data_IF_925707938086
#
_entry.id   IF_925707938086
#
_cell.length_a   1.000
_cell.length_b   1.000
_cell.length_c   1.000
_cell.angle_alpha   90.00
_cell.angle_beta   90.00
_cell.angle_gamma   90.00
#
_symmetry.space_group_name_H-M   'P 1'
#
loop_
_entity.id
_entity.type
_entity.pdbx_description
1 polymer ?
#
# COMPACT_ATOMS: atom_id res chain seq x y z
N UNK A 1 -13.05 34.02 -17.79
CA UNK A 1 -13.49 33.21 -18.42
C UNK A 1 -13.49 32.59 -19.73
N UNK A 2 -12.79 32.17 -20.37
CA UNK A 2 -12.33 31.60 -21.48
C UNK A 2 -13.66 31.02 -21.88
N UNK A 3 -13.52 31.28 -23.65
CA UNK A 3 -15.14 31.00 -24.48
C UNK A 3 -15.13 29.24 -24.35
N UNK A 4 -14.39 28.59 -23.97
CA UNK A 4 -14.19 27.65 -23.89
C UNK A 4 -14.83 26.78 -22.64
N UNK A 5 -14.79 27.65 -21.13
CA UNK A 5 -15.58 27.26 -20.55
C UNK A 5 -17.07 27.19 -20.39
N UNK A 6 -17.63 28.38 -21.39
CA UNK A 6 -18.45 28.25 -21.74
C UNK A 6 -19.94 27.21 -22.20
N UNK A 7 -18.86 26.60 -23.19
CA UNK A 7 -19.82 25.72 -23.63
C UNK A 7 -19.37 24.43 -23.56
N UNK A 8 -18.72 24.03 -22.26
CA UNK A 8 -18.66 22.90 -22.01
C UNK A 8 -20.08 23.08 -20.59
N UNK A 9 -20.52 24.23 -20.30
CA UNK A 9 -21.33 24.50 -18.49
C UNK A 9 -22.89 24.23 -19.68
N UNK A 10 -23.07 25.07 -21.10
CA UNK A 10 -24.43 24.75 -22.14
C UNK A 10 -24.40 23.02 -21.97
N UNK A 11 -23.46 22.45 -22.58
CA UNK A 11 -23.82 21.02 -22.78
C UNK A 11 -24.25 20.27 -21.93
N UNK A 12 -24.08 20.95 -20.62
CA UNK A 12 -24.21 20.07 -19.16
C UNK A 12 -25.70 20.49 -18.83
N UNK A 13 -26.05 21.37 -19.32
CA UNK A 13 -27.58 22.00 -18.78
C UNK A 13 -28.49 21.09 -19.82
N UNK A 14 -27.33 21.36 -21.02
CA UNK A 14 -29.11 20.37 -22.18
C UNK A 14 -28.72 18.66 -21.70
N UNK A 15 -28.28 18.15 -21.77
CA UNK A 15 -28.16 16.78 -21.01
C UNK A 15 -28.94 16.49 -19.81
N UNK A 16 -29.25 17.56 -18.49
CA UNK A 16 -29.87 17.38 -17.85
C UNK A 16 -31.32 17.76 -17.79
N UNK A 17 -31.91 18.26 -19.00
CA UNK A 17 -33.43 18.89 -19.42
C UNK A 17 -33.93 17.39 -20.01
N UNK A 18 -32.95 16.71 -20.81
CA UNK A 18 -33.26 15.60 -21.65
C UNK A 18 -33.92 14.19 -20.66
N UNK A 19 -33.33 14.17 -19.89
CA UNK A 19 -33.49 13.20 -18.66
C UNK A 19 -34.36 13.10 -17.74
N UNK A 20 -35.26 14.24 -18.06
CA UNK A 20 -36.37 14.78 -17.08
C UNK A 20 -37.81 14.47 -17.83
N UNK A 21 -37.60 15.13 -19.12
CA UNK A 21 -38.99 14.91 -19.90
C UNK A 21 -39.10 13.47 -20.51
N UNK A 22 -38.05 12.48 -20.26
CA UNK A 22 -38.78 11.06 -20.85
C UNK A 22 -39.63 10.15 -19.44
N UNK A 23 -39.13 10.99 -18.16
CA UNK A 23 -39.63 9.70 -17.44
C UNK A 23 -41.53 10.45 -16.96
N UNK A 24 -41.87 11.19 -17.36
CA UNK A 24 -42.71 12.09 -17.55
C UNK A 24 -43.93 11.28 -18.70
N UNK A 25 -43.71 10.87 -19.53
CA UNK A 25 -44.29 10.42 -21.01
C UNK A 25 -44.70 8.90 -20.73
N UNK A 26 -44.34 7.98 -19.77
CA UNK A 26 -44.36 6.85 -19.84
C UNK A 26 -45.98 6.33 -18.61
N UNK A 27 -46.70 7.56 -18.00
CA UNK A 27 -47.48 7.32 -16.94
C UNK A 27 -48.75 7.43 -17.25
N UNK A 28 -48.81 7.70 -19.06
CA UNK A 28 -50.42 8.29 -18.63
C UNK A 28 -50.95 7.44 -19.69
N UNK A 29 -51.46 5.82 -19.29
CA UNK A 29 -52.04 5.14 -20.39
C UNK A 29 -52.33 3.79 -19.60
N UNK A 30 -53.47 3.91 -18.90
CA UNK A 30 -54.04 2.33 -18.73
C UNK A 30 -55.06 2.46 -17.72
N UNK A 31 -56.37 2.90 -18.18
CA UNK A 31 -57.35 3.39 -17.37
C UNK A 31 -58.39 2.09 -17.50
N UNK A 32 -58.84 1.04 -16.84
CA UNK A 32 -59.32 -0.16 -16.97
C UNK A 32 -60.69 0.02 -16.32
N UNK A 33 -62.20 0.36 -16.88
CA UNK A 33 -63.72 0.31 -16.98
C UNK A 33 -64.02 -0.27 -15.48
N UNK A 34 -64.75 0.53 -14.52
CA UNK A 34 -65.78 -0.58 -13.55
C UNK A 34 -66.38 -1.70 -13.98
N UNK A 35 -66.24 -2.41 -13.46
CA UNK A 35 -67.16 -3.39 -13.71
C UNK A 35 -67.30 -4.17 -11.81
N UNK A 36 -68.79 -4.07 -11.74
CA UNK A 36 -69.18 -4.04 -10.12
C UNK A 36 -69.34 -5.35 -10.03
N UNK A 37 -67.97 -6.23 -9.29
CA UNK A 37 -67.86 -7.58 -9.01
C UNK A 37 -68.03 -8.02 -7.17
N UNK A 38 -69.11 -8.44 -6.97
CA UNK A 38 -69.81 -8.80 -5.27
C UNK A 38 -68.68 -9.37 -4.34
N UNK A 39 -68.23 -8.20 -3.32
CA UNK A 39 -68.01 -8.59 -1.85
C UNK A 39 -67.81 -10.00 -1.95
N UNK A 40 -66.79 -10.77 -1.69
CA UNK A 40 -67.11 -12.11 -1.24
C UNK A 40 -65.49 -11.82 -0.36
N UNK A 41 -65.50 -12.00 0.82
CA UNK A 41 -64.65 -11.74 1.79
C UNK A 41 -63.78 -13.24 1.97
N UNK A 42 -62.39 -13.44 1.20
CA UNK A 42 -62.19 -14.27 2.12
C UNK A 42 -61.83 -14.95 3.33
N UNK A 43 -61.33 -15.80 3.82
CA UNK A 43 -61.54 -16.15 5.44
C UNK A 43 -59.40 -15.45 5.05
N UNK A 44 -59.18 -14.95 6.43
CA UNK A 44 -57.96 -14.76 7.01
C UNK A 44 -57.00 -15.95 6.72
N UNK A 45 -56.47 -15.24 5.47
CA UNK A 45 -54.78 -15.93 5.29
C UNK A 45 -53.54 -15.32 5.96
N UNK A 46 -53.26 -16.55 7.45
CA UNK A 46 -51.91 -16.47 8.26
C UNK A 46 -51.01 -16.01 6.91
N UNK A 47 -50.55 -14.80 7.63
CA UNK A 47 -49.00 -14.68 6.98
C UNK A 47 -48.50 -15.85 7.56
N UNK A 48 -47.64 -16.45 6.49
CA UNK A 48 -46.10 -17.02 6.93
C UNK A 48 -45.49 -16.32 7.77
N UNK A 49 -45.08 -16.40 8.95
CA UNK A 49 -43.44 -16.08 9.73
C UNK A 49 -42.57 -15.64 8.71
N UNK A 50 -42.41 -14.18 8.87
CA UNK A 50 -41.33 -13.98 7.98
C UNK A 50 -39.91 -14.69 8.45
N UNK A 51 -39.68 -15.79 7.84
CA UNK A 51 -37.96 -16.29 7.69
C UNK A 51 -37.24 -15.16 8.40
N UNK A 52 -35.98 -14.87 9.30
CA UNK A 52 -35.26 -14.21 9.34
C UNK A 52 -34.09 -14.67 8.20
N UNK A 53 -33.98 -13.17 7.53
CA UNK A 53 -32.83 -13.59 6.52
C UNK A 53 -31.48 -14.63 6.87
N UNK A 54 -31.77 -15.39 6.21
CA UNK A 54 -30.39 -16.19 6.54
C UNK A 54 -28.64 -15.34 6.60
N UNK A 55 -28.39 -15.93 7.94
CA UNK A 55 -26.91 -15.33 8.07
C UNK A 55 -26.36 -15.21 6.71
N UNK A 56 -25.78 -14.48 6.08
CA UNK A 56 -24.52 -13.78 5.00
C UNK A 56 -23.51 -14.47 4.83
N UNK A 57 -23.23 -15.41 4.36
CA UNK A 57 -21.70 -16.17 4.42
C UNK A 57 -20.71 -15.37 5.28
N UNK A 58 -20.17 -16.07 6.00
CA UNK A 58 -19.32 -15.25 6.81
C UNK A 58 -18.08 -14.42 6.32
N UNK A 59 -18.24 -13.37 6.21
CA UNK A 59 -17.66 -12.13 5.16
C UNK A 59 -15.75 -12.75 6.08
N UNK A 60 -15.33 -13.16 4.64
CA UNK A 60 -14.05 -14.10 4.21
C UNK A 60 -12.85 -13.13 4.85
N UNK A 61 -11.81 -13.29 5.33
CA UNK A 61 -10.65 -12.67 6.06
C UNK A 61 -10.31 -11.43 5.15
N UNK A 62 -11.03 -10.87 3.73
CA UNK A 62 -10.86 -9.97 3.13
C UNK A 62 -11.73 -8.90 3.56
N UNK A 63 -13.07 -9.42 4.66
CA UNK A 63 -13.49 -8.11 5.05
C UNK A 63 -13.11 -7.72 6.34
N UNK A 64 -11.96 -8.38 6.85
CA UNK A 64 -11.00 -8.01 8.28
C UNK A 64 -10.06 -7.27 8.00
N UNK A 65 -9.40 -7.14 6.45
CA UNK A 65 -8.01 -6.60 6.63
C UNK A 65 -7.97 -5.08 7.04
N UNK A 66 -7.36 -4.42 7.76
CA UNK A 66 -7.37 -3.04 8.63
C UNK A 66 -7.17 -2.58 7.69
N UNK A 67 -6.13 -2.84 6.62
CA UNK A 67 -5.48 -1.81 5.55
C UNK A 67 -6.32 -1.31 4.36
N UNK A 68 -7.52 -1.96 4.37
CA UNK A 68 -8.65 -1.67 3.65
C UNK A 68 -9.14 -0.39 4.56
N UNK A 69 -9.05 0.11 6.07
CA UNK A 69 -9.84 1.18 6.69
C UNK A 69 -8.88 1.97 6.24
N UNK A 70 -9.40 3.11 5.89
CA UNK A 70 -8.79 4.80 5.57
C UNK A 70 -7.51 5.11 6.52
N UNK A 71 -8.15 5.11 7.91
CA UNK A 71 -7.60 5.76 8.95
C UNK A 71 -5.87 4.65 9.50
N UNK A 72 -6.24 3.74 9.68
CA UNK A 72 -5.02 2.67 10.34
C UNK A 72 -3.89 2.74 8.80
N UNK A 73 -4.71 2.41 7.31
CA UNK A 73 -3.63 2.19 6.28
C UNK A 73 -3.17 3.59 6.15
N UNK A 74 -3.39 5.28 6.31
CA UNK A 74 -3.05 6.21 6.44
C UNK A 74 -2.22 6.22 7.08
N UNK A 75 -2.30 6.50 8.53
CA UNK A 75 -1.25 5.73 9.64
C UNK A 75 0.04 5.14 9.22
N UNK A 76 -0.55 3.79 8.74
CA UNK A 76 0.72 3.07 8.29
C UNK A 76 1.76 3.50 7.36
N UNK A 77 1.56 4.19 6.42
CA UNK A 77 1.89 4.62 5.14
C UNK A 77 2.83 6.04 5.79
N UNK A 78 2.03 6.43 6.73
CA UNK A 78 2.85 7.89 7.18
C UNK A 78 4.20 7.06 7.97
N UNK A 79 3.66 7.03 9.02
CA UNK A 79 5.11 6.20 9.72
C UNK A 79 6.20 5.38 9.47
N UNK A 80 5.47 4.58 8.44
CA UNK A 80 6.97 3.75 7.53
C UNK A 80 7.40 4.82 6.63
N UNK A 81 7.38 5.72 6.20
CA UNK A 81 7.84 6.74 4.74
C UNK A 81 8.52 7.92 6.05
N UNK A 82 8.02 8.00 6.87
CA UNK A 82 8.51 9.24 7.56
C UNK A 82 9.92 8.32 7.95
N UNK A 83 9.99 7.22 8.88
CA UNK A 83 11.09 6.41 9.62
C UNK A 83 12.38 5.97 8.15
N UNK A 84 11.90 5.70 7.09
CA UNK A 84 12.35 5.76 5.63
C UNK A 84 13.21 6.46 5.65
N UNK A 85 12.56 7.91 5.00
CA UNK A 85 13.31 9.40 5.19
C UNK A 85 13.97 9.76 6.01
N UNK A 86 13.09 9.71 7.09
CA UNK A 86 14.56 10.09 8.63
C UNK A 86 15.85 9.21 8.51
N UNK A 87 15.88 7.65 8.70
CA UNK A 87 16.91 6.84 8.10
C UNK A 87 17.87 7.46 6.91
N UNK A 88 17.34 7.53 5.97
CA UNK A 88 17.35 8.02 4.62
C UNK A 88 18.32 8.80 4.69
N UNK A 89 18.10 9.78 5.54
CA UNK A 89 18.41 11.59 5.48
C UNK A 89 19.58 11.01 6.30
N UNK A 90 19.64 10.90 7.44
CA UNK A 90 20.45 10.64 8.66
C UNK A 90 21.86 9.77 7.96
N UNK A 91 21.58 8.77 6.74
CA UNK A 91 22.38 7.86 6.29
C UNK A 91 23.19 8.96 5.33
N UNK A 92 22.90 9.96 4.51
CA UNK A 92 22.90 10.64 3.78
C UNK A 92 24.28 11.99 4.95
N UNK A 93 23.79 12.62 5.93
CA UNK A 93 24.75 13.48 6.47
C UNK A 93 25.74 12.42 6.68
N UNK A 94 25.89 11.21 7.76
CA UNK A 94 26.91 10.15 7.95
C UNK A 94 27.52 10.25 6.21
N UNK A 95 27.15 9.80 5.16
CA UNK A 95 27.97 9.94 4.10
C UNK A 95 29.40 11.30 3.71
N UNK A 96 28.25 12.32 4.03
CA UNK A 96 28.70 14.22 4.01
C UNK A 96 29.67 13.55 4.99
N UNK A 97 29.76 13.93 6.55
CA UNK A 97 30.71 13.52 7.32
C UNK A 97 31.95 12.89 7.02
N UNK A 98 31.79 11.54 6.36
CA UNK A 98 33.01 10.44 6.58
C UNK A 98 33.54 10.78 5.31
N UNK A 99 32.89 11.70 3.97
CA UNK A 99 33.66 12.27 2.68
C UNK A 99 34.65 13.50 3.43
N UNK A 100 34.03 14.35 4.24
CA UNK A 100 35.02 15.69 4.87
C UNK A 100 36.27 15.27 5.83
N UNK A 101 35.73 14.16 6.62
CA UNK A 101 36.77 13.37 7.76
C UNK A 101 36.35 12.00 7.32
N UNK A 102 37.29 11.21 6.61
CA UNK A 102 37.62 9.76 6.53
C UNK A 102 37.55 8.74 7.86
N UNK A 103 38.56 9.42 8.61
CA UNK A 103 38.70 8.78 9.83
C UNK A 103 37.50 9.17 11.33
N UNK A 104 36.31 9.17 10.77
CA UNK A 104 35.15 9.82 11.73
C UNK A 104 34.62 8.46 11.90
N UNK A 105 34.49 8.36 13.44
CA UNK A 105 33.18 7.47 13.77
C UNK A 105 31.99 7.96 13.67
N UNK A 106 31.13 6.82 13.07
CA UNK A 106 29.70 7.38 13.02
C UNK A 106 29.19 6.66 13.99
N UNK A 107 27.85 7.20 14.65
CA UNK A 107 26.96 7.16 15.33
C UNK A 107 26.27 5.48 15.54
N UNK A 108 26.39 5.00 14.12
CA UNK A 108 25.79 3.83 13.71
C UNK A 108 27.12 3.12 13.57
N UNK A 109 28.18 3.39 14.28
CA UNK A 109 29.35 2.26 14.06
C UNK A 109 29.06 1.32 15.33
N UNK A 110 28.49 0.38 15.64
CA UNK A 110 28.31 0.14 16.86
C UNK A 110 29.43 -1.09 17.14
N UNK A 111 29.65 -1.69 16.04
CA UNK A 111 31.22 -2.78 16.25
C UNK A 111 31.19 -3.10 14.36
N UNK A 112 32.84 -3.76 14.79
CA UNK A 112 32.98 -4.43 12.97
C UNK A 112 32.39 -5.05 12.40
N UNK A 113 31.30 -6.11 13.13
CA UNK A 113 30.09 -6.46 12.07
C UNK A 113 28.92 -5.37 11.87
N UNK A 114 28.99 -4.34 12.66
CA UNK A 114 27.89 -3.50 12.57
C UNK A 114 27.93 -2.16 11.83
N UNK A 115 28.51 -2.07 11.16
CA UNK A 115 28.94 -0.34 10.79
C UNK A 115 28.51 0.12 9.46
N UNK A 116 27.60 1.42 9.25
CA UNK A 116 27.69 2.31 8.75
C UNK A 116 27.98 2.55 7.57
N UNK A 117 29.86 3.52 8.30
CA UNK A 117 30.92 3.64 8.00
C UNK A 117 31.73 2.77 7.03
N UNK A 118 31.62 1.15 7.37
CA UNK A 118 32.49 0.44 6.62
C UNK A 118 31.84 0.39 5.49
N UNK A 119 30.20 -0.07 5.28
CA UNK A 119 29.57 -0.38 4.37
C UNK A 119 29.87 0.73 3.18
N UNK A 120 30.03 1.80 3.70
CA UNK A 120 29.76 3.60 3.06
C UNK A 120 30.84 3.42 1.78
N UNK A 121 31.98 2.31 2.61
CA UNK A 121 33.21 2.74 1.65
C UNK A 121 33.53 1.65 0.51
N UNK A 122 32.24 1.21 0.11
CA UNK A 122 32.21 -0.26 -0.75
C UNK A 122 31.42 0.63 -2.40
N UNK A 123 31.92 0.21 -3.39
CA UNK A 123 31.53 0.90 -4.51
C UNK A 123 29.63 0.63 -4.51
N UNK A 124 28.86 -0.51 -3.83
CA UNK A 124 27.91 -0.87 -3.68
C UNK A 124 26.92 0.45 -2.94
N UNK A 125 27.83 1.24 -2.49
CA UNK A 125 27.06 2.17 -1.33
C UNK A 125 26.33 3.54 -2.54
N UNK A 126 26.98 3.28 -4.06
CA UNK A 126 26.41 4.33 -5.00
C UNK A 126 25.80 3.61 -6.28
N UNK A 127 24.98 3.89 -6.68
CA UNK A 127 24.51 3.54 -7.93
C UNK A 127 23.79 5.09 -8.79
N UNK A 128 24.39 4.35 -9.92
CA UNK A 128 24.13 5.20 -10.89
C UNK A 128 24.82 6.38 -10.61
N UNK A 129 25.73 6.51 -10.19
CA UNK A 129 27.08 7.07 -9.74
C UNK A 129 26.79 8.52 -8.27
N UNK A 130 25.50 8.11 -7.88
CA UNK A 130 25.65 8.96 -6.31
C UNK A 130 25.00 7.59 -4.94
N UNK A 131 25.56 7.98 -3.94
CA UNK A 131 25.00 7.53 -3.16
C UNK A 131 23.29 7.36 -2.99
N UNK A 132 23.22 6.03 -2.58
CA UNK A 132 22.21 5.15 -2.54
C UNK A 132 21.36 5.82 -1.16
N UNK A 133 21.21 6.31 -0.19
CA UNK A 133 20.86 7.45 0.34
C UNK A 133 20.17 8.02 -0.31
N UNK A 134 20.57 8.74 -1.08
CA UNK A 134 19.39 9.46 -1.59
C UNK A 134 18.05 9.14 -2.78
N UNK A 135 18.46 8.27 -3.17
CA UNK A 135 17.20 7.32 -3.64
C UNK A 135 16.04 7.42 -2.28
N UNK A 136 16.71 6.81 -1.75
CA UNK A 136 15.58 6.63 0.13
C UNK A 136 14.96 7.96 0.24
N UNK A 137 15.51 8.80 0.70
CA UNK A 137 15.20 10.33 0.46
C UNK A 137 13.51 10.56 -0.78
N UNK A 138 13.99 10.32 -1.80
CA UNK A 138 13.18 10.92 -3.10
C UNK A 138 12.19 9.69 -2.99
N UNK A 139 12.39 8.73 -2.71
CA UNK A 139 11.34 7.04 -3.13
C UNK A 139 10.40 7.48 -1.44
N UNK A 140 10.90 7.91 -0.23
CA UNK A 140 9.90 7.63 0.55
C UNK A 140 9.21 8.77 1.08
N UNK A 141 9.37 10.22 0.11
CA UNK A 141 8.60 11.48 -0.22
C UNK A 141 6.71 10.95 -0.75
N UNK A 142 6.78 9.29 -1.22
CA UNK A 142 6.06 9.78 -2.38
C UNK A 142 4.83 8.58 -1.16
N UNK A 143 5.29 7.45 -0.55
CA UNK A 143 4.46 6.75 0.28
C UNK A 143 3.81 7.81 1.41
N UNK A 144 4.51 8.78 1.59
CA UNK A 144 4.03 9.94 2.95
C UNK A 144 3.10 10.12 2.19
N UNK A 145 2.97 11.11 0.82
CA UNK A 145 2.15 11.63 0.10
C UNK A 145 0.63 11.23 0.11
N UNK A 146 0.81 9.54 -0.22
CA UNK A 146 -0.10 8.99 -0.19
C UNK A 146 -0.34 8.39 0.79
N UNK A 147 -0.11 8.36 1.86
CA UNK A 147 -0.64 8.45 3.54
C UNK A 147 -1.36 9.47 3.49
N UNK A 148 -0.83 10.75 3.39
CA UNK A 148 -1.92 12.15 3.68
C UNK A 148 -3.31 12.03 3.04
N UNK A 149 -2.91 12.06 1.74
CA UNK A 149 -4.35 11.60 0.71
C UNK A 149 -5.31 11.10 1.17
N UNK A 150 -5.05 9.21 1.37
CA UNK A 150 -5.56 8.69 1.91
C UNK A 150 -6.26 9.12 3.49
N UNK A 151 -5.55 9.84 4.53
CA UNK A 151 -6.21 10.55 5.55
C UNK A 151 -7.07 11.37 5.03
N UNK A 152 -6.63 12.35 4.31
CA UNK A 152 -7.37 13.07 3.75
C UNK A 152 -8.45 13.18 2.70
N UNK A 153 -8.92 12.01 2.88
CA UNK A 153 -10.21 11.26 1.48
C UNK A 153 -9.97 11.88 0.14
N UNK A 154 -8.67 11.85 -0.12
CA UNK A 154 -8.81 11.80 -1.66
C UNK A 154 -8.49 10.58 -2.49
N UNK A 155 -10.08 10.65 -3.49
CA UNK A 155 -10.24 9.18 -3.91
C UNK A 155 -8.59 9.23 -5.44
N UNK A 156 -8.02 8.30 -5.06
CA UNK A 156 -6.75 8.25 -6.17
C UNK A 156 -7.03 6.85 -6.96
N UNK A 157 -6.59 7.65 -8.30
CA UNK A 157 -7.01 6.38 -9.28
C UNK A 157 -6.47 5.04 -9.36
N UNK A 158 -6.57 3.93 -9.71
CA UNK A 158 -6.01 2.87 -9.62
C UNK A 158 -4.63 2.61 -10.08
N UNK A 159 -3.85 3.50 -11.25
CA UNK A 159 -2.98 3.45 -12.13
C UNK A 159 -1.71 4.11 -10.60
N UNK A 160 -2.59 5.09 -9.83
CA UNK A 160 -1.40 5.67 -8.94
C UNK A 160 -0.56 4.41 -7.83
N UNK A 161 -2.11 3.58 -7.49
CA UNK A 161 -1.74 2.64 -6.30
C UNK A 161 -0.61 1.81 -6.90
N UNK A 162 -0.60 1.23 -8.56
CA UNK A 162 -0.45 0.39 -9.03
C UNK A 162 1.09 0.85 -9.49
N UNK A 163 1.46 2.14 -9.56
CA UNK A 163 2.50 2.86 -9.66
C UNK A 163 3.51 2.82 -8.17
N UNK A 164 2.70 3.06 -7.15
CA UNK A 164 3.20 3.12 -5.71
C UNK A 164 3.75 1.41 -5.30
N UNK A 165 2.81 0.48 -5.39
CA UNK A 165 2.87 -0.77 -5.31
C UNK A 165 4.51 -1.40 -6.31
N UNK A 166 4.72 -0.87 -7.66
CA UNK A 166 5.41 -1.06 -8.28
C UNK A 166 6.83 -0.34 -8.23
N UNK A 167 7.03 0.63 -7.82
CA UNK A 167 7.73 2.03 -6.98
C UNK A 167 8.52 1.35 -5.36
N UNK A 168 7.59 1.04 -4.41
CA UNK A 168 7.94 -0.08 -3.79
C UNK A 168 8.43 -1.31 -3.31
N UNK A 169 8.22 -1.86 -4.72
CA UNK A 169 8.58 -3.08 -4.99
C UNK A 169 10.48 -3.28 -5.79
N UNK A 170 10.00 -2.04 -6.64
CA UNK A 170 11.48 -1.85 -6.94
C UNK A 170 12.60 -1.71 -5.63
N UNK A 171 12.04 -0.74 -4.96
CA UNK A 171 12.95 -0.53 -3.56
C UNK A 171 13.09 -1.76 -2.76
N UNK A 172 12.01 -2.64 -2.62
CA UNK A 172 12.55 -3.80 -1.94
C UNK A 172 13.64 -4.43 -2.70
N UNK A 173 12.98 -4.75 -3.61
CA UNK A 173 14.66 -5.57 -4.04
C UNK A 173 15.37 -4.99 -4.50
N UNK A 174 15.56 -3.32 -4.72
CA UNK A 174 17.08 -3.28 -3.90
C UNK A 174 17.39 -2.94 -2.82
N UNK A 175 16.58 -3.15 -2.14
CA UNK A 175 17.10 -3.30 -0.52
C UNK A 175 17.62 -4.75 -0.31
N UNK A 176 17.05 -5.71 -1.03
CA UNK A 176 17.39 -7.01 -0.87
C UNK A 176 18.92 -7.36 -1.79
N UNK A 177 19.05 -6.54 -2.76
CA UNK A 177 20.29 -6.74 -3.70
C UNK A 177 21.35 -6.09 -2.57
N UNK A 178 21.05 -5.20 -1.92
CA UNK A 178 22.01 -4.67 -0.91
C UNK A 178 22.22 -5.23 0.19
N UNK A 179 21.14 -5.72 0.40
CA UNK A 179 21.15 -6.77 2.15
C UNK A 179 21.91 -7.52 1.16
N UNK A 180 22.13 -8.44 0.38
CA UNK A 180 22.93 -9.79 0.20
C UNK A 180 24.12 -9.37 0.15
N UNK A 181 24.58 -7.96 -0.62
CA UNK A 181 26.26 -7.29 -1.24
C UNK A 181 26.74 -7.61 0.04
N UNK A 182 25.92 -6.66 1.13
CA UNK A 182 26.32 -6.41 3.01
C UNK A 182 26.84 -7.48 3.67
N UNK A 183 25.48 -8.20 3.53
CA UNK A 183 25.96 -9.56 4.21
C UNK A 183 26.76 -10.84 3.91
N UNK A 184 26.76 -11.18 2.81
CA UNK A 184 26.53 -11.91 2.56
C UNK A 184 28.17 -11.95 1.67
N UNK A 185 28.44 -11.19 1.02
CA UNK A 185 29.51 -10.79 -0.18
C UNK A 185 30.79 -9.78 1.00
N UNK A 186 30.29 -8.55 1.67
CA UNK A 186 31.15 -8.09 2.34
C UNK A 186 31.05 -8.67 3.86
N UNK A 187 30.20 -8.79 4.05
CA UNK A 187 30.16 -9.43 5.94
C UNK A 187 30.32 -8.26 6.79
N UNK A 188 29.36 -7.21 6.54
CA UNK A 188 29.29 -6.23 7.93
C UNK A 188 27.47 -5.73 7.15
N UNK A 189 27.26 -5.75 8.20
CA UNK A 189 25.54 -5.30 8.45
C UNK A 189 25.82 -3.37 8.86
N UNK A 190 24.29 -2.62 8.30
CA UNK A 190 24.20 -1.46 8.42
C UNK A 190 23.50 -1.24 9.04
N UNK A 191 23.08 -0.53 10.55
CA UNK A 191 21.80 -0.67 11.28
C UNK A 191 20.74 0.16 10.67
N UNK A 192 20.93 1.81 10.05
CA UNK A 192 20.04 2.19 9.54
C UNK A 192 19.78 1.80 8.25
N UNK A 193 20.37 1.14 7.28
CA UNK A 193 19.98 0.37 6.32
C UNK A 193 19.09 -0.52 6.56
N UNK A 194 19.54 -1.64 7.53
CA UNK A 194 18.26 -2.42 8.40
C UNK A 194 17.09 -1.36 8.54
N UNK A 195 17.24 -0.64 9.17
CA UNK A 195 15.62 0.45 9.13
C UNK A 195 15.26 0.59 8.35
N UNK A 196 15.76 0.89 7.25
CA UNK A 196 15.42 1.30 5.86
C UNK A 196 14.37 0.08 4.80
N UNK A 197 14.70 -1.20 4.96
CA UNK A 197 13.76 -2.19 4.36
C UNK A 197 13.10 -2.85 5.42
N UNK A 198 13.39 -2.91 6.71
CA UNK A 198 12.36 -2.86 7.71
C UNK A 198 10.77 -2.33 7.38
N UNK A 199 10.89 -1.00 7.13
CA UNK A 199 9.81 -0.19 6.78
C UNK A 199 9.21 -0.83 5.33
N UNK A 200 10.27 -0.82 4.16
CA UNK A 200 9.98 -0.41 2.71
C UNK A 200 9.61 -2.00 2.78
N UNK A 201 9.49 -3.38 3.41
CA UNK A 201 9.30 -4.30 3.05
C UNK A 201 7.66 -4.62 2.76
N UNK A 202 7.04 -4.47 4.72
CA UNK A 202 5.65 -4.52 4.84
C UNK A 202 5.13 -3.53 3.88
N UNK A 203 4.98 -2.04 3.79
CA UNK A 203 4.84 -1.23 2.48
C UNK A 203 4.59 -1.57 1.80
N UNK A 204 5.40 -2.38 1.15
CA UNK A 204 5.46 -2.93 -0.56
C UNK A 204 4.12 -3.89 -0.26
N UNK A 205 4.04 -5.12 0.49
CA UNK A 205 3.46 -6.16 0.69
C UNK A 205 2.02 -5.82 0.77
N UNK A 206 2.06 -4.72 1.75
CA UNK A 206 0.30 -4.15 2.68
C UNK A 206 -0.16 -3.54 1.14
N UNK A 207 0.68 -2.71 0.43
CA UNK A 207 -0.15 -1.34 -0.59
C UNK A 207 -0.27 -2.22 -1.93
N UNK A 208 0.37 -3.62 -1.98
CA UNK A 208 0.69 -4.41 -2.95
C UNK A 208 -1.00 -5.25 -3.02
N UNK A 209 -1.43 -6.01 -1.37
CA UNK A 209 -2.01 -6.33 -1.25
C UNK A 209 -3.75 -5.50 -1.59
N UNK A 210 -3.60 -4.08 -0.99
CA UNK A 210 -4.55 -3.22 -1.11
C UNK A 210 -4.63 -2.68 -2.21
N UNK A 211 -3.92 -2.58 -3.45
CA UNK A 211 -4.01 -2.68 -4.92
C UNK A 211 -4.79 -3.80 -5.36
N UNK A 212 -4.03 -5.14 -5.26
CA UNK A 212 -5.01 -6.00 -5.51
C UNK A 212 -6.53 -6.67 -4.89
N UNK A 213 -7.24 -6.67 -4.00
CA UNK A 213 -8.32 -6.46 -3.23
C UNK A 213 -9.07 -5.40 -3.53
N UNK A 214 -8.86 -3.87 -4.29
CA UNK A 214 -9.30 -3.11 -4.96
C UNK A 214 -9.69 -3.13 -6.36
N UNK A 215 -8.34 -4.20 -7.00
CA UNK A 215 -9.25 -5.28 -8.07
C UNK A 215 -7.72 -3.88 -9.49
N UNK A 216 -6.84 -3.46 -9.23
CA UNK A 216 -6.57 -2.16 -9.50
C UNK A 216 -5.23 -2.55 -10.79
N UNK A 217 -4.71 -4.08 -10.52
CA UNK A 217 -4.25 -5.16 -11.23
C UNK A 217 -4.84 -5.41 -12.44
N UNK A 218 -5.77 -5.09 -12.18
CA UNK A 218 -7.18 -5.77 -14.16
C UNK A 218 -7.89 -7.15 -13.76
N UNK A 219 -8.68 -7.45 -14.67
CA UNK A 219 -9.37 -8.61 -13.74
C UNK A 219 -8.80 -9.91 -13.48
N UNK A 220 -7.67 -9.84 -14.81
CA UNK A 220 -7.03 -11.40 -14.70
C UNK A 220 -6.22 -11.58 -13.47
N UNK A 221 -5.56 -10.38 -13.03
CA UNK A 221 -5.15 -10.67 -12.00
C UNK A 221 -5.87 -11.04 -10.63
N UNK A 222 -6.66 -10.12 -10.55
CA UNK A 222 -7.69 -10.27 -9.44
C UNK A 222 -8.27 -11.51 -9.38
N UNK A 223 -8.76 -12.14 -10.59
CA UNK A 223 -9.19 -13.57 -10.66
C UNK A 223 -8.36 -15.00 -10.17
N UNK A 224 -7.21 -14.65 -10.17
CA UNK A 224 -6.07 -15.07 -9.65
C UNK A 224 -6.63 -15.65 -8.53
N UNK A 225 -6.65 -17.40 -7.78
CA UNK A 225 -7.00 -17.45 -6.66
C UNK A 225 -5.26 -17.14 -5.69
N UNK A 226 -4.23 -17.46 -6.36
CA UNK A 226 -2.70 -16.84 -5.63
C UNK A 226 -2.89 -15.27 -5.08
N UNK A 227 -3.57 -14.59 -6.27
CA UNK A 227 -3.44 -13.01 -5.97
C UNK A 227 -3.77 -12.64 -4.88
N UNK A 228 -5.25 -13.26 -4.73
CA UNK A 228 -6.08 -12.94 -3.80
C UNK A 228 -6.02 -13.79 -1.92
N UNK A 229 -5.16 -14.85 -2.65
CA UNK A 229 -4.66 -15.42 -1.18
C UNK A 229 -3.49 -14.45 -0.63
N UNK A 230 -2.38 -14.00 -1.41
CA UNK A 230 -1.43 -12.99 -1.64
C UNK A 230 -2.22 -11.75 -0.56
N UNK A 231 -3.30 -11.45 -1.29
CA UNK A 231 -3.71 -9.95 -0.70
C UNK A 231 -4.03 -9.80 0.47
N UNK A 232 -5.09 -11.35 1.10
CA UNK A 232 -5.73 -10.91 2.35
C UNK A 232 -4.37 -11.36 3.39
N UNK A 233 -3.50 -11.86 3.12
CA UNK A 233 -2.27 -12.48 4.23
C UNK A 233 -1.18 -11.18 3.87
N UNK A 234 -1.21 -10.26 2.78
CA UNK A 234 -0.13 -9.32 2.75
C UNK A 234 1.18 -8.95 4.00
N UNK A 235 0.56 -8.55 4.65
CA UNK A 235 1.34 -8.34 6.37
C UNK A 235 1.90 -9.37 6.61
N UNK A 236 1.04 -10.57 6.57
CA UNK A 236 1.77 -11.83 7.41
C UNK A 236 2.96 -12.58 6.19
N UNK A 237 2.78 -12.24 4.97
CA UNK A 237 3.73 -12.57 3.91
C UNK A 237 5.37 -11.67 4.37
N UNK A 238 4.75 -9.99 4.54
CA UNK A 238 5.72 -9.29 4.44
C UNK A 238 6.64 -9.95 6.27
N UNK A 239 5.60 -10.23 7.20
CA UNK A 239 6.17 -11.03 8.54
C UNK A 239 7.50 -11.88 8.32
N UNK A 240 6.63 -12.46 7.61
CA UNK A 240 7.79 -13.90 7.17
C UNK A 240 8.71 -13.22 6.17
N UNK A 241 8.49 -12.82 5.70
CA UNK A 241 10.20 -11.94 4.43
C UNK A 241 11.11 -11.51 5.83
N UNK A 242 10.39 -10.81 6.44
CA UNK A 242 11.27 -9.84 7.36
C UNK A 242 11.58 -10.77 8.37
N UNK A 243 11.58 -11.99 9.04
CA UNK A 243 11.92 -13.15 9.78
C UNK A 243 12.52 -13.97 9.04
N UNK A 244 12.97 -14.37 7.74
CA UNK A 244 13.66 -14.76 7.30
C UNK A 244 14.78 -13.89 6.77
N UNK A 245 14.86 -13.35 6.30
CA UNK A 245 15.98 -11.85 6.29
C UNK A 245 16.93 -11.72 7.74
N UNK A 246 16.07 -11.83 8.66
CA UNK A 246 16.64 -11.46 10.43
C UNK A 246 17.52 -12.54 10.81
N UNK A 247 16.32 -13.90 10.19
CA UNK A 247 17.27 -15.16 10.84
C UNK A 247 18.42 -15.43 10.05
N UNK A 248 18.80 -14.89 8.59
CA UNK A 248 19.77 -15.11 7.78
C UNK A 248 20.89 -14.25 8.34
N UNK A 249 20.61 -13.03 8.88
CA UNK A 249 21.49 -12.26 9.42
C UNK A 249 22.01 -13.24 10.72
N UNK A 250 21.86 -13.68 11.80
CA UNK A 250 21.31 -14.37 12.94
C UNK A 250 22.49 -15.41 12.45
N UNK A 251 21.99 -16.03 11.47
CA UNK A 251 22.77 -17.32 11.08
C UNK A 251 24.21 -16.78 10.41
N UNK A 252 24.40 -15.71 9.47
CA UNK A 252 25.25 -15.16 9.17
C UNK A 252 26.70 -14.67 10.01
N UNK A 253 25.71 -13.94 11.13
CA UNK A 253 26.68 -13.61 12.58
C UNK A 253 26.82 -14.19 13.86
N UNK A 254 26.39 -15.65 13.73
CA UNK A 254 26.11 -16.64 14.84
C UNK A 254 27.34 -16.58 16.03
N UNK A 255 28.52 -16.49 15.69
CA UNK A 255 29.48 -16.17 15.71
C UNK A 255 29.52 -14.94 16.55
N UNK A 256 29.06 -13.90 16.77
CA UNK A 256 29.20 -12.83 17.57
C UNK A 256 27.99 -13.24 18.48
N UNK A 257 26.89 -13.41 17.54
CA UNK A 257 25.79 -13.22 18.52
C UNK A 257 25.71 -14.14 19.52
N UNK A 258 26.57 -15.44 19.90
CA UNK A 258 26.69 -16.42 20.56
C UNK A 258 28.09 -15.78 21.88
N UNK A 259 28.65 -15.21 21.14
CA UNK A 259 29.46 -14.31 22.22
C UNK A 259 28.58 -13.43 23.57
N UNK A 260 27.28 -12.73 22.96
CA UNK A 260 26.52 -11.73 23.63
C UNK A 260 25.98 -12.55 24.45
N UNK A 261 25.71 -13.94 24.71
CA UNK A 261 25.04 -14.93 25.76
C UNK A 261 25.57 -15.77 26.71
#
# INVERSE_FOLDING_TARGET
MSQAQCAVLQRRRFNRGQISLGIRAHLSRTEPTRHAVGVNTPPAQTRPAASSPAPSPAAGPAADAWFLRRLPFGIFLIIGSVIGLWMSFLLSIDKLRKLENPGITLSCDLNPFFSCGSVMEYPQAQLLGFPNQFLGIVAFVVPLMFGVLVLARVELPGWLWTGLAAGLGAGALLCMYLFYTSIFAIGVGCPWCIVVWTVTIPMFCVVTGYAALRGFFGAGVTASPYARVFAQHALLIGVLWMCIVYGLIIVKFWTFFSGLL
#
